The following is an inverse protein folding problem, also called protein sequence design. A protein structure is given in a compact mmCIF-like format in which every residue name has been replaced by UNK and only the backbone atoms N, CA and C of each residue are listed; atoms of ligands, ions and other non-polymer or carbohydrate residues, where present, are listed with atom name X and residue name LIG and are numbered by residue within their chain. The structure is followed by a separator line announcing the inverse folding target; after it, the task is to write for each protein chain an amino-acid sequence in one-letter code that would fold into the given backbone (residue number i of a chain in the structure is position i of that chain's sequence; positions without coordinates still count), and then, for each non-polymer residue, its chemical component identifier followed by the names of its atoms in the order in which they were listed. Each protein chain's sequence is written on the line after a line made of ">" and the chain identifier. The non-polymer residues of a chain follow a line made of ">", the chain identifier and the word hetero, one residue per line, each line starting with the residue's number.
data_IF_244543439032
#
_entry.id   IF_244543439032
#
_cell.length_a   1.000
_cell.length_b   1.000
_cell.length_c   1.000
_cell.angle_alpha   90.00
_cell.angle_beta   90.00
_cell.angle_gamma   90.00
#
_symmetry.space_group_name_H-M   'P 1'
#
loop_
_entity.id
_entity.type
_entity.pdbx_description
1 polymer ?
#
# COMPACT_ATOMS: atom_id res chain seq x y z
N UNK A 1 -18.08 -3.50 10.61
CA UNK A 1 -18.38 -1.95 10.46
C UNK A 1 -17.69 -1.01 10.61
N UNK A 2 -16.66 -1.44 12.07
CA UNK A 2 -15.87 -0.26 12.57
C UNK A 2 -14.60 -0.12 11.69
N UNK A 3 -13.68 -1.67 11.03
CA UNK A 3 -13.05 -1.17 9.68
C UNK A 3 -12.76 -0.23 9.11
N UNK A 4 -13.72 -0.55 8.04
CA UNK A 4 -14.31 0.23 6.97
C UNK A 4 -14.37 1.50 7.50
N UNK A 5 -15.45 1.77 8.61
CA UNK A 5 -15.47 3.12 8.82
C UNK A 5 -13.70 4.18 9.19
N UNK A 6 -12.75 3.48 9.66
CA UNK A 6 -11.68 3.39 10.32
C UNK A 6 -10.89 3.43 8.55
N UNK A 7 -11.41 2.57 7.58
CA UNK A 7 -10.20 2.75 6.46
C UNK A 7 -11.26 4.13 5.36
N UNK A 8 -12.60 4.35 6.05
CA UNK A 8 -13.08 5.57 5.11
C UNK A 8 -12.30 6.88 5.50
N UNK A 9 -12.14 7.04 6.96
CA UNK A 9 -11.30 8.04 7.57
C UNK A 9 -9.94 8.57 7.10
N UNK A 10 -9.06 7.14 7.34
CA UNK A 10 -7.75 7.53 6.61
C UNK A 10 -7.92 7.76 4.74
N UNK A 11 -8.96 7.23 4.12
CA UNK A 11 -8.95 7.67 2.86
C UNK A 11 -9.60 9.51 2.30
N UNK A 12 -9.97 9.68 3.46
CA UNK A 12 -10.68 11.15 3.69
C UNK A 12 -10.14 11.68 3.51
N UNK A 13 -8.68 11.76 4.46
CA UNK A 13 -7.37 12.36 4.64
C UNK A 13 -7.37 12.53 3.16
N UNK A 14 -6.74 12.26 2.57
CA UNK A 14 -6.02 11.95 0.91
C UNK A 14 -6.77 12.67 0.03
N UNK A 15 -8.20 13.10 0.46
CA UNK A 15 -9.39 13.97 -0.46
C UNK A 15 -9.80 15.16 0.25
N UNK A 16 -8.93 15.67 1.33
CA UNK A 16 -9.32 17.25 1.78
C UNK A 16 -7.76 17.77 0.99
N UNK A 17 -9.02 19.25 0.29
CA UNK A 17 -8.09 20.47 -0.13
C UNK A 17 -6.95 21.02 0.89
N UNK A 18 -7.46 20.67 1.82
CA UNK A 18 -5.87 21.41 3.11
C UNK A 18 -5.47 19.91 3.50
N UNK A 19 -4.50 19.07 2.27
CA UNK A 19 -3.58 18.16 2.51
C UNK A 19 -3.08 18.51 3.29
N UNK A 20 -2.63 17.97 5.04
CA UNK A 20 -1.31 18.09 5.29
C UNK A 20 -0.65 16.69 5.54
N UNK A 21 0.61 16.91 4.73
CA UNK A 21 1.54 15.15 4.93
C UNK A 21 1.72 14.51 6.08
N UNK A 22 1.64 15.13 7.32
CA UNK A 22 1.85 14.11 8.83
C UNK A 22 0.63 13.48 8.89
N UNK A 23 -0.30 14.23 7.85
CA UNK A 23 -1.92 13.07 8.00
C UNK A 23 -1.78 12.14 7.22
N UNK A 24 -1.21 12.49 6.05
CA UNK A 24 -1.09 11.44 4.83
C UNK A 24 -0.03 10.20 5.53
N UNK A 25 0.64 10.17 6.26
CA UNK A 25 2.31 9.09 6.49
C UNK A 25 1.30 8.61 7.87
N UNK A 26 1.17 9.45 8.32
CA UNK A 26 -0.20 8.47 9.75
C UNK A 26 -1.51 8.09 8.92
N UNK A 27 -1.81 8.20 7.82
CA UNK A 27 -3.12 7.43 7.24
C UNK A 27 -2.06 6.45 6.66
N UNK A 28 -1.47 6.49 6.32
CA UNK A 28 -0.29 5.13 5.18
C UNK A 28 -0.27 4.30 6.29
N UNK A 29 0.49 4.72 7.23
CA UNK A 29 0.86 3.67 8.02
C UNK A 29 -0.09 2.66 9.11
N UNK A 30 -1.43 3.36 9.36
CA UNK A 30 -3.41 3.12 9.66
C UNK A 30 -3.44 1.90 8.94
N UNK A 31 -3.55 2.04 7.75
CA UNK A 31 -3.91 0.84 6.96
C UNK A 31 -3.04 -0.04 6.36
N UNK A 32 -1.58 0.21 6.53
CA UNK A 32 -0.47 -0.99 6.53
C UNK A 32 -1.05 -1.63 7.74
N UNK A 33 -1.36 -0.74 9.12
CA UNK A 33 -1.62 -1.95 10.23
C UNK A 33 -2.70 -2.36 10.38
N UNK A 34 -3.80 -1.79 9.86
CA UNK A 34 -4.77 -2.31 9.73
C UNK A 34 -5.51 -3.58 8.83
N UNK A 35 -4.55 -4.02 7.78
CA UNK A 35 -3.97 -4.99 6.63
C UNK A 35 -3.25 -5.93 7.50
N UNK A 36 -2.43 -5.79 8.31
CA UNK A 36 -1.55 -6.73 8.44
C UNK A 36 -1.82 -6.90 9.80
N UNK A 37 -2.62 -6.53 10.85
CA UNK A 37 -3.71 -6.84 12.41
C UNK A 37 -4.81 -7.66 11.65
N UNK A 38 -5.70 -7.85 10.59
CA UNK A 38 -6.84 -8.29 10.03
C UNK A 38 -5.77 -9.93 9.32
N UNK A 39 -4.82 -9.66 8.47
CA UNK A 39 -4.91 -10.73 8.13
C UNK A 39 -5.56 -11.13 7.09
N UNK A 40 -6.34 -12.64 6.83
CA UNK A 40 -6.77 -12.98 5.93
C UNK A 40 -8.12 -12.55 6.26
N UNK A 41 -8.34 -11.97 7.25
CA UNK A 41 -9.94 -11.31 7.83
C UNK A 41 -9.72 -10.11 6.93
N UNK A 42 -8.53 -9.48 6.33
CA UNK A 42 -8.81 -8.54 5.36
C UNK A 42 -9.32 -8.80 3.93
N UNK A 43 -9.12 -10.00 3.38
CA UNK A 43 -8.96 -10.42 1.80
C UNK A 43 -10.33 -10.07 1.45
N UNK A 44 -12.26 -10.00 2.21
CA UNK A 44 -13.30 -10.03 1.69
C UNK A 44 -13.49 -8.26 1.33
N UNK A 45 -12.60 -7.01 2.23
CA UNK A 45 -12.15 -5.88 1.82
C UNK A 45 -11.34 -5.51 0.63
N UNK A 46 -10.59 -6.41 -0.06
CA UNK A 46 -9.05 -6.43 -1.30
C UNK A 46 -9.82 -5.78 -1.88
N UNK A 47 -10.85 -6.46 -2.94
CA UNK A 47 -11.44 -5.99 -4.26
C UNK A 47 -11.82 -4.27 -4.65
N UNK A 48 -12.15 -3.91 -2.94
CA UNK A 48 -12.33 -2.34 -3.02
C UNK A 48 -11.73 -1.86 -2.91
N UNK A 49 -10.88 -1.96 -1.63
CA UNK A 49 -9.69 -1.40 -1.42
C UNK A 49 -8.31 -0.82 -2.14
N UNK A 50 -7.78 -2.16 -3.34
CA UNK A 50 -7.64 -2.12 -4.12
C UNK A 50 -7.41 -0.97 -5.15
N UNK A 51 -8.71 -0.63 -5.69
CA UNK A 51 -9.15 0.31 -6.85
C UNK A 51 -9.00 1.92 -5.59
N UNK A 52 -8.86 1.76 -4.81
CA UNK A 52 -9.38 2.86 -3.91
C UNK A 52 -7.56 3.54 -3.29
N UNK A 53 -7.20 2.61 -2.75
CA UNK A 53 -5.51 3.03 -2.54
C UNK A 53 -4.97 3.20 -4.02
N UNK A 54 -5.05 2.69 -5.17
CA UNK A 54 -4.40 2.98 -6.60
C UNK A 54 -4.87 4.13 -6.71
N UNK A 55 -6.20 4.53 -6.94
CA UNK A 55 -6.36 5.88 -6.78
C UNK A 55 -5.90 7.19 -6.28
N UNK A 56 -5.62 7.01 -5.02
CA UNK A 56 -4.51 7.52 -3.88
C UNK A 56 -3.41 7.91 -4.59
N UNK A 57 -2.84 6.77 -4.41
CA UNK A 57 -1.34 6.52 -5.22
C UNK A 57 -0.98 7.31 -6.19
N UNK A 58 -1.88 7.22 -7.77
CA UNK A 58 -1.85 8.13 -9.35
C UNK A 58 -2.59 9.47 -8.54
N UNK A 59 -2.91 9.90 -7.90
CA UNK A 59 -3.41 11.31 -7.30
C UNK A 59 -2.26 11.61 -6.83
N UNK A 60 -1.71 11.22 -6.00
CA UNK A 60 -0.50 11.57 -5.13
C UNK A 60 0.51 12.01 -5.90
N UNK A 61 0.80 11.28 -6.89
CA UNK A 61 1.68 11.19 -8.03
C UNK A 61 1.51 11.79 -8.66
N UNK A 62 0.36 12.37 -9.68
CA UNK A 62 0.18 13.43 -10.36
C UNK A 62 0.26 14.87 -10.04
N UNK A 63 0.30 14.90 -8.30
CA UNK A 63 0.79 15.99 -7.67
C UNK A 63 2.07 16.14 -7.45
N UNK A 64 3.26 15.43 -8.10
CA UNK A 64 4.38 15.08 -7.29
C UNK A 64 4.38 15.46 -5.71
N UNK A 65 3.60 14.32 -4.69
CA UNK A 65 3.43 14.44 -3.59
C UNK A 65 5.44 13.85 -2.77
N UNK A 66 5.08 13.10 -3.76
CA UNK A 66 6.50 11.72 -3.20
C UNK A 66 8.04 12.84 -3.62
N UNK A 67 8.81 12.31 -2.01
CA UNK A 67 9.81 12.59 -2.23
C UNK A 67 10.42 13.95 -3.15
N UNK A 68 10.24 14.38 -1.69
CA UNK A 68 11.26 15.61 -1.87
C UNK A 68 9.83 17.03 -1.87
N UNK A 69 8.59 16.84 -1.78
CA UNK A 69 7.87 17.52 -1.41
C UNK A 69 6.74 17.72 0.07
N UNK A 70 6.26 16.07 0.09
CA UNK A 70 5.27 16.03 0.89
C UNK A 70 5.35 14.40 1.61
N UNK A 71 5.23 13.44 1.02
CA UNK A 71 5.51 11.84 1.33
C UNK A 71 6.52 10.76 0.90
N UNK A 72 6.43 9.91 1.45
CA UNK A 72 7.74 8.31 0.74
C UNK A 72 7.13 8.05 0.11
N UNK A 73 7.10 7.26 -0.84
CA UNK A 73 6.98 6.04 -2.12
C UNK A 73 7.38 4.88 -0.70
N UNK A 74 8.08 4.48 -0.45
CA UNK A 74 8.05 3.59 0.58
C UNK A 74 6.43 3.24 1.52
N UNK A 75 5.73 4.57 1.66
CA UNK A 75 4.57 3.94 2.78
C UNK A 75 3.63 3.74 1.68
N UNK A 76 3.61 3.47 0.41
CA UNK A 76 2.44 2.89 -0.87
C UNK A 76 3.04 1.81 -0.82
N UNK A 77 4.68 0.97 -1.12
CA UNK A 77 4.94 0.08 -1.13
C UNK A 77 4.69 -0.78 0.14
N UNK A 78 5.02 -0.11 1.17
CA UNK A 78 4.15 -1.14 2.73
C UNK A 78 2.77 -1.57 2.40
N UNK A 79 1.95 -0.85 1.93
CA UNK A 79 0.50 -1.26 1.79
C UNK A 79 0.53 -2.43 0.85
N UNK A 80 1.23 -2.15 -0.23
CA UNK A 80 1.00 -3.53 -1.30
C UNK A 80 1.94 -4.34 -0.94
N UNK A 81 2.76 -4.31 -0.09
CA UNK A 81 3.13 -5.10 0.23
C UNK A 81 2.72 -6.11 1.71
N UNK A 82 1.96 -5.29 2.30
CA UNK A 82 0.58 -6.13 2.96
C UNK A 82 -0.07 -6.45 2.59
N UNK A 83 -1.03 -6.14 1.44
CA UNK A 83 -1.98 -6.87 0.12
C UNK A 83 -0.92 -7.97 -0.12
N UNK A 84 0.09 -8.25 -1.12
CA UNK A 84 0.73 -9.08 -1.08
C UNK A 84 0.61 -10.12 -0.23
N UNK A 85 1.03 -9.75 1.26
CA UNK A 85 1.27 -10.74 2.05
C UNK A 85 -0.11 -11.66 2.79
N UNK A 86 -1.26 -11.04 2.45
CA UNK A 86 -2.56 -11.48 3.09
C UNK A 86 -2.75 -12.37 1.58
N UNK A 87 -3.17 -12.01 0.36
CA UNK A 87 -3.55 -12.53 -0.68
C UNK A 87 -2.38 -11.73 -2.12
N UNK A 88 -1.70 -12.73 -2.82
CA UNK A 88 -0.77 -12.04 -3.19
C UNK A 88 -1.87 -12.64 -4.81
N UNK A 89 -2.76 -13.61 -4.94
CA UNK A 89 -3.44 -13.98 -6.22
C UNK A 89 -4.20 -12.52 -6.66
N UNK A 90 -4.58 -12.37 -6.06
CA UNK A 90 -6.02 -11.26 -6.21
C UNK A 90 -4.99 -9.68 -6.34
N UNK A 91 -4.38 -9.50 -5.69
CA UNK A 91 -3.29 -8.18 -5.82
C UNK A 91 -2.51 -8.14 -6.98
N UNK A 92 -1.90 -9.09 -7.38
CA UNK A 92 -1.20 -9.30 -8.16
C UNK A 92 -2.17 -9.31 -10.02
N UNK A 93 -3.80 -9.82 -9.88
CA UNK A 93 -4.17 -9.77 -10.75
C UNK A 93 -4.37 -8.48 -11.08
N UNK A 94 -4.85 -7.50 -9.88
CA UNK A 94 -5.06 -6.26 -9.69
C UNK A 94 -4.02 -4.94 -10.48
N UNK A 95 -2.54 -5.46 -10.49
CA UNK A 95 -2.22 -5.07 -10.65
C UNK A 95 -1.82 -5.18 -12.05
N UNK A 96 -1.98 -6.33 -12.32
CA UNK A 96 -1.76 -6.69 -14.21
C UNK A 96 -2.79 -5.70 -15.24
N UNK A 97 -3.86 -6.20 -14.09
CA UNK A 97 -5.58 -5.51 -15.18
C UNK A 97 -4.84 -3.90 -15.15
N UNK A 98 -4.44 -3.41 -14.24
CA UNK A 98 -4.35 -2.02 -14.40
C UNK A 98 -2.69 -1.60 -15.24
N UNK A 99 -1.90 -2.42 -15.58
CA UNK A 99 -0.96 -2.24 -16.12
C UNK A 99 0.54 -1.94 -15.14
N UNK A 100 0.79 -1.91 -13.49
CA UNK A 100 1.05 -1.27 -12.67
C UNK A 100 2.01 -1.85 -12.16
N UNK A 101 1.98 -3.42 -12.72
CA UNK A 101 3.17 -4.65 -11.65
C UNK A 101 4.78 -3.76 -12.77
N UNK A 102 4.66 -3.14 -13.45
CA UNK A 102 6.43 -3.00 -14.12
C UNK A 102 6.96 -1.89 -12.93
N UNK A 103 6.02 -0.76 -13.02
CA UNK A 103 6.03 -0.01 -12.62
C UNK A 103 6.35 -0.26 -10.95
N UNK A 104 5.44 -0.69 -9.83
CA UNK A 104 5.80 -1.26 -8.73
C UNK A 104 6.51 -1.97 -8.21
N UNK A 105 7.25 -2.46 -9.24
CA UNK A 105 8.87 -3.69 -8.87
C UNK A 105 9.81 -2.89 -9.44
N UNK A 106 9.72 -1.56 -10.20
CA UNK A 106 10.72 -0.72 -10.48
C UNK A 106 10.75 0.16 -9.32
N UNK A 107 9.69 0.85 -8.32
CA UNK A 107 9.46 1.45 -7.11
C UNK A 107 9.91 0.37 -6.03
N UNK A 108 9.84 -0.36 -6.06
CA UNK A 108 10.00 -1.61 -4.72
C UNK A 108 11.82 -1.61 -4.97
N UNK A 109 12.51 -2.10 -6.41
CA UNK A 109 13.82 -1.92 -6.47
C UNK A 109 14.71 -0.36 -6.19
N UNK A 110 13.99 0.21 -6.50
CA UNK A 110 14.55 1.87 -6.30
C UNK A 110 14.52 2.25 -5.07
N UNK A 111 13.37 1.55 -3.96
CA UNK A 111 13.58 2.15 -2.64
C UNK A 111 14.01 0.89 -1.46
N UNK A 112 14.38 0.27 -2.13
CA UNK A 112 14.37 -1.55 -1.32
C UNK A 112 15.57 -1.09 -0.46
N UNK A 113 16.29 0.04 -0.17
CA UNK A 113 18.05 -0.15 0.10
C UNK A 113 17.24 1.00 1.28
N UNK A 114 16.42 1.68 1.16
CA UNK A 114 15.62 2.88 2.32
C UNK A 114 14.71 2.49 3.40
N UNK A 115 13.80 0.68 3.13
CA UNK A 115 13.53 0.20 4.15
C UNK A 115 14.96 -0.71 5.03
N UNK A 116 15.19 0.53 5.36
CA UNK A 116 16.71 0.47 7.06
C UNK A 116 16.07 0.34 8.37
N UNK A 117 14.67 -0.13 8.43
CA UNK A 117 14.11 -0.51 9.43
C UNK A 117 14.09 -2.15 9.51
N UNK A 118 13.99 -2.50 10.51
CA UNK A 118 14.21 -4.18 10.96
C UNK A 118 12.67 -4.71 10.41
N UNK A 119 11.82 -3.88 10.75
CA UNK A 119 10.11 -3.81 10.58
C UNK A 119 9.95 -3.83 8.99
N UNK A 120 10.82 -3.09 8.06
CA UNK A 120 10.52 -2.44 6.84
C UNK A 120 10.86 -4.04 6.14
N UNK A 121 11.94 -4.28 6.45
CA UNK A 121 12.61 -5.71 5.96
C UNK A 121 11.43 -6.88 5.73
N UNK A 122 11.49 -6.61 7.12
CA UNK A 122 10.53 -7.99 7.37
C UNK A 122 9.03 -8.08 6.58
N UNK A 123 8.28 -7.08 6.21
CA UNK A 123 6.94 -6.67 5.73
C UNK A 123 7.30 -7.16 4.63
N UNK A 124 8.61 -6.57 3.56
CA UNK A 124 8.78 -7.19 2.17
C UNK A 124 9.27 -8.34 2.27
N UNK A 125 10.19 -8.76 2.67
CA UNK A 125 10.28 -10.46 2.97
C UNK A 125 8.85 -11.17 3.10
N UNK A 126 7.98 -10.58 4.16
CA UNK A 126 7.07 -11.68 3.90
C UNK A 126 6.05 -11.57 2.48
N UNK A 127 5.91 -10.41 1.84
CA UNK A 127 5.54 -10.17 0.71
C UNK A 127 5.59 -10.98 -0.17
N UNK A 128 7.27 -10.71 -0.23
CA UNK A 128 7.75 -11.99 -1.61
C UNK A 128 7.92 -13.20 -0.79
N UNK A 129 8.05 -13.98 -0.15
CA UNK A 129 8.21 -15.36 0.28
C UNK A 129 6.50 -15.56 0.03
N UNK A 130 4.87 -14.90 -0.01
CA UNK A 130 3.76 -14.73 -0.08
C UNK A 130 3.79 -14.76 -1.52
N UNK A 131 4.24 -14.46 -2.48
CA UNK A 131 3.99 -14.54 -3.95
C UNK A 131 4.63 -15.73 -4.16
N UNK A 132 5.78 -15.87 -4.11
CA UNK A 132 6.59 -17.05 -3.95
C UNK A 132 5.81 -18.23 -3.86
N UNK A 133 5.21 -18.74 -2.82
CA UNK A 133 4.54 -19.80 -2.49
C UNK A 133 3.62 -19.83 -2.68
N UNK A 134 2.60 -18.68 -4.01
CA UNK A 134 1.78 -18.73 -4.09
C UNK A 134 1.54 -19.15 -5.71
N UNK A 135 3.36 -18.80 -6.30
CA UNK A 135 3.48 -19.47 -7.81
C UNK A 135 3.67 -21.10 -8.34
N UNK A 136 3.22 -21.34 -7.13
CA UNK A 136 3.20 -23.11 -7.37
C UNK A 136 1.78 -23.39 -8.00
#
# INVERSE_FOLDING_TARGET
>A
PYVQSLLNVCFSIFKNESFDPIFGDCAFELIELIILSMNTRFIPFLPRFLPEIFEVFKTLEAEDAFDGHMLHHLSILKIFFGCFYIDPTTTLQFLKENQFTGTLLQLWIKYSDDFQSVYGCKVQILAALRILCDAD
#
